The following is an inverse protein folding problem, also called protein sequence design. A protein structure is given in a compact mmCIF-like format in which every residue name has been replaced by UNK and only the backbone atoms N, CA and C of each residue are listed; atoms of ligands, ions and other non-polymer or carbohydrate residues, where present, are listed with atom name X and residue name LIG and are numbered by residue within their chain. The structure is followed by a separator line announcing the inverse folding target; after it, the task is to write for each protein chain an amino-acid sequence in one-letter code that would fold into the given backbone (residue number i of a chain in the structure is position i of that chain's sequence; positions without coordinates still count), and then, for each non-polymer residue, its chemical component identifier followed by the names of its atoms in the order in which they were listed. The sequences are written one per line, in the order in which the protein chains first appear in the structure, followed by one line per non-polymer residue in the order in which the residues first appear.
data_IF_267850292753
#
_entry.id   IF_267850292753
#
_cell.length_a   1.000
_cell.length_b   1.000
_cell.length_c   1.000
_cell.angle_alpha   90.00
_cell.angle_beta   90.00
_cell.angle_gamma   90.00
#
_symmetry.space_group_name_H-M   'P 1'
#
loop_
_entity.id
_entity.type
_entity.pdbx_description
1 polymer ?
#
# COMPACT_ATOMS: atom_id res chain seq x y z
N UNK A 1 26.92 -29.73 -3.16
CA UNK A 1 25.02 -29.49 -3.04
C UNK A 1 24.82 -27.87 -2.71
N UNK A 2 25.37 -27.50 -2.21
CA UNK A 2 24.29 -25.70 -1.88
C UNK A 2 24.82 -24.94 -3.00
N UNK A 3 25.90 -24.89 -3.99
CA UNK A 3 25.65 -24.51 -5.21
C UNK A 3 24.63 -24.40 -6.19
N UNK A 4 23.98 -25.44 -6.11
CA UNK A 4 23.00 -25.51 -7.47
C UNK A 4 21.95 -25.36 -6.83
N UNK A 5 21.21 -25.10 -5.49
CA UNK A 5 19.83 -24.39 -4.77
C UNK A 5 19.83 -22.85 -5.45
N UNK A 6 21.50 -21.92 -4.77
CA UNK A 6 21.42 -20.56 -4.90
C UNK A 6 21.82 -20.12 -6.52
N UNK A 7 21.89 -21.02 -7.71
CA UNK A 7 22.16 -20.94 -8.64
C UNK A 7 20.77 -21.17 -9.63
N UNK A 8 19.52 -22.15 -9.17
CA UNK A 8 18.47 -22.17 -9.72
C UNK A 8 17.60 -21.03 -9.03
N UNK A 9 17.86 -20.29 -7.69
CA UNK A 9 16.74 -19.30 -6.90
C UNK A 9 17.45 -18.14 -8.03
N UNK A 10 18.74 -17.78 -8.01
CA UNK A 10 19.33 -16.68 -8.92
C UNK A 10 18.80 -16.46 -10.24
N UNK A 11 18.40 -17.70 -10.88
CA UNK A 11 17.70 -17.95 -12.59
C UNK A 11 16.25 -17.59 -12.52
N UNK A 12 15.05 -18.06 -11.10
CA UNK A 12 13.97 -17.02 -11.01
C UNK A 12 14.10 -16.19 -10.91
N UNK A 13 15.07 -15.29 -9.91
CA UNK A 13 14.42 -13.86 -9.96
C UNK A 13 15.10 -13.38 -10.99
N UNK A 14 16.11 -13.41 -11.65
CA UNK A 14 16.67 -12.74 -13.06
C UNK A 14 15.36 -13.10 -14.24
N UNK A 15 14.62 -14.10 -14.21
CA UNK A 15 13.37 -14.13 -15.13
C UNK A 15 12.37 -13.47 -14.32
N UNK A 16 11.64 -13.64 -13.32
CA UNK A 16 11.20 -12.63 -12.66
C UNK A 16 11.12 -11.48 -12.88
N UNK A 17 12.41 -10.57 -12.82
CA UNK A 17 12.54 -9.41 -12.92
C UNK A 17 12.62 -9.36 -14.21
N UNK A 18 12.70 -9.73 -15.52
CA UNK A 18 12.73 -9.92 -17.12
C UNK A 18 11.42 -9.36 -17.11
N UNK A 19 10.33 -10.36 -16.50
CA UNK A 19 8.78 -10.37 -17.08
C UNK A 19 8.10 -8.75 -16.34
N UNK A 20 8.65 -8.50 -14.62
CA UNK A 20 8.47 -7.41 -14.35
C UNK A 20 8.74 -6.11 -15.44
N UNK A 21 9.87 -5.79 -15.77
CA UNK A 21 10.25 -4.98 -16.46
C UNK A 21 9.36 -4.76 -17.70
N UNK A 22 9.14 -6.03 -18.46
CA UNK A 22 8.01 -5.88 -19.90
C UNK A 22 6.79 -5.90 -19.45
N UNK A 23 6.71 -5.40 -18.10
CA UNK A 23 5.37 -4.73 -17.63
C UNK A 23 4.44 -5.87 -16.99
N UNK A 24 4.52 -6.83 -16.70
CA UNK A 24 3.81 -7.74 -16.53
C UNK A 24 3.61 -7.74 -15.29
N UNK A 25 2.29 -7.67 -14.86
CA UNK A 25 1.68 -7.66 -13.16
C UNK A 25 2.43 -8.70 -12.02
N UNK A 26 2.91 -8.18 -11.00
CA UNK A 26 3.71 -9.76 -10.10
C UNK A 26 2.85 -10.81 -9.86
N UNK A 27 1.08 -10.87 -9.75
CA UNK A 27 0.67 -11.97 -9.54
C UNK A 27 0.55 -12.54 -10.38
N UNK A 28 0.72 -12.29 -12.12
CA UNK A 28 0.97 -12.72 -13.16
C UNK A 28 2.17 -13.53 -13.77
N UNK A 29 3.09 -13.14 -13.19
CA UNK A 29 4.70 -13.29 -12.94
C UNK A 29 4.81 -14.78 -12.03
N UNK A 30 3.86 -13.86 -10.66
CA UNK A 30 4.18 -15.58 -9.99
C UNK A 30 3.53 -16.91 -10.41
N UNK A 31 2.15 -16.65 -11.21
CA UNK A 31 1.33 -17.69 -11.75
C UNK A 31 2.43 -18.76 -12.86
N UNK A 32 2.99 -17.61 -13.27
CA UNK A 32 4.08 -18.40 -14.88
C UNK A 32 4.93 -18.90 -14.17
N UNK A 33 5.71 -18.60 -13.32
CA UNK A 33 6.81 -19.27 -12.32
C UNK A 33 5.91 -20.40 -11.75
N UNK A 34 5.04 -20.15 -10.80
CA UNK A 34 4.33 -21.67 -10.30
C UNK A 34 4.23 -22.72 -11.08
N UNK A 35 3.08 -22.58 -12.21
CA UNK A 35 2.79 -23.38 -13.31
C UNK A 35 3.88 -24.06 -13.61
N UNK A 36 5.25 -23.29 -14.41
CA UNK A 36 5.96 -24.03 -14.71
C UNK A 36 7.24 -25.06 -13.71
N UNK A 37 7.15 -24.47 -12.23
CA UNK A 37 8.44 -25.00 -11.37
C UNK A 37 7.69 -26.32 -10.46
N UNK A 38 6.40 -25.88 -10.47
CA UNK A 38 5.43 -26.59 -9.40
C UNK A 38 6.29 -26.15 -7.86
N UNK A 39 6.99 -25.37 -7.60
CA UNK A 39 7.56 -24.52 -6.25
C UNK A 39 7.13 -23.18 -6.07
N UNK A 40 5.83 -23.30 -5.94
CA UNK A 40 5.10 -22.13 -5.37
C UNK A 40 6.00 -21.12 -4.27
N UNK A 41 6.75 -21.40 -3.20
CA UNK A 41 7.13 -21.02 -2.05
C UNK A 41 8.35 -20.16 -3.02
N UNK A 42 9.09 -20.31 -3.49
CA UNK A 42 10.13 -20.39 -4.66
C UNK A 42 9.74 -18.96 -5.38
N UNK A 43 8.57 -19.23 -6.31
CA UNK A 43 8.12 -18.42 -7.34
C UNK A 43 7.95 -17.03 -6.49
N UNK A 44 6.96 -16.70 -5.56
CA UNK A 44 6.71 -16.06 -4.60
C UNK A 44 8.25 -15.29 -4.13
N UNK A 45 9.35 -16.26 -3.63
CA UNK A 45 10.42 -15.61 -3.52
C UNK A 45 11.33 -15.46 -4.32
N UNK A 46 11.21 -15.32 -5.83
CA UNK A 46 11.27 -14.73 -6.95
C UNK A 46 10.87 -13.70 -7.12
N UNK A 47 9.89 -13.37 -7.09
CA UNK A 47 8.88 -11.96 -7.49
C UNK A 47 9.29 -11.25 -6.58
N UNK A 48 9.37 -11.70 -4.91
CA UNK A 48 9.28 -10.13 -4.09
C UNK A 48 10.82 -9.92 -4.20
N UNK A 49 11.95 -10.77 -4.34
CA UNK A 49 13.68 -10.08 -4.52
C UNK A 49 13.39 -9.41 -5.35
N UNK A 50 13.22 -9.98 -6.64
CA UNK A 50 13.15 -9.41 -8.29
C UNK A 50 12.44 -7.66 -7.70
N UNK A 51 11.43 -7.27 -7.10
CA UNK A 51 10.54 -6.28 -7.07
C UNK A 51 11.58 -5.44 -5.95
N UNK A 52 12.56 -5.78 -5.06
CA UNK A 52 13.47 -5.39 -4.68
C UNK A 52 13.11 -5.46 -3.41
N UNK A 53 12.47 -6.38 -2.80
CA UNK A 53 12.34 -6.67 -1.19
C UNK A 53 13.43 -7.37 -0.67
N UNK A 54 14.16 -6.87 0.34
CA UNK A 54 15.12 -7.38 1.43
C UNK A 54 14.88 -9.08 1.47
N UNK A 55 15.78 -9.67 1.23
CA UNK A 55 15.31 -10.98 1.67
C UNK A 55 14.82 -11.57 2.73
N UNK A 56 15.16 -10.94 4.26
CA UNK A 56 15.01 -11.02 5.11
C UNK A 56 12.88 -10.66 5.40
N UNK A 57 13.19 -9.62 5.01
CA UNK A 57 11.14 -9.57 4.66
C UNK A 57 10.60 -10.78 3.15
N UNK A 58 11.32 -11.30 2.76
CA UNK A 58 10.63 -12.34 1.87
C UNK A 58 10.79 -13.13 2.91
N UNK A 59 11.30 -13.79 3.69
CA UNK A 59 11.20 -14.82 4.17
C UNK A 59 9.82 -14.51 5.48
N UNK A 60 10.49 -13.70 6.29
CA UNK A 60 8.77 -12.88 7.18
C UNK A 60 7.53 -13.03 6.44
N UNK A 61 7.44 -13.14 5.20
CA UNK A 61 5.97 -12.53 4.35
C UNK A 61 6.08 -14.07 4.23
N UNK A 62 6.65 -14.76 3.95
CA UNK A 62 6.59 -16.38 3.71
C UNK A 62 6.35 -17.51 4.99
N UNK A 63 7.11 -17.20 6.17
CA UNK A 63 6.81 -17.63 7.55
C UNK A 63 5.19 -17.08 7.64
N UNK A 64 4.63 -15.86 7.64
CA UNK A 64 3.21 -15.28 7.99
C UNK A 64 2.19 -16.20 6.48
N UNK A 65 1.51 -15.16 6.21
CA UNK A 65 -0.02 -15.00 5.43
C UNK A 65 0.05 -15.65 4.04
N UNK A 66 1.16 -15.23 3.00
CA UNK A 66 1.91 -15.45 2.12
C UNK A 66 2.18 -17.39 2.07
N UNK A 67 2.75 -17.98 3.23
CA UNK A 67 2.94 -19.40 3.18
C UNK A 67 1.24 -20.14 3.61
N UNK A 68 0.86 -19.24 4.20
CA UNK A 68 -0.53 -20.49 4.47
C UNK A 68 -1.43 -19.94 2.60
N UNK A 69 -1.34 -18.93 2.45
CA UNK A 69 -2.35 -18.66 0.93
C UNK A 69 -1.51 -19.81 -0.04
N UNK A 70 -0.44 -19.96 -0.41
CA UNK A 70 0.16 -20.83 -1.21
C UNK A 70 0.12 -22.10 -0.77
N UNK A 71 -0.34 -22.66 0.49
CA UNK A 71 -0.73 -24.14 0.61
C UNK A 71 -2.00 -24.20 0.84
N UNK A 72 -2.92 -23.07 0.80
CA UNK A 72 -4.25 -23.32 0.43
C UNK A 72 -5.10 -23.33 -1.23
N UNK A 73 -4.06 -23.72 -2.23
CA UNK A 73 -4.24 -23.70 -3.20
C UNK A 73 -3.77 -24.68 -3.99
N UNK A 74 -4.25 -25.46 -5.44
CA UNK A 74 -3.53 -26.53 -5.75
C UNK A 74 -3.28 -26.38 -7.08
N UNK A 75 -3.09 -26.65 -7.66
CA UNK A 75 -1.95 -27.32 -8.71
C UNK A 75 -3.11 -26.48 -9.81
N UNK A 76 -2.88 -25.90 -11.17
CA UNK A 76 -3.84 -25.46 -11.74
C UNK A 76 -5.32 -23.67 -11.27
N UNK A 77 -4.92 -23.52 -9.65
CA UNK A 77 -5.31 -22.53 -9.23
C UNK A 77 -4.27 -21.16 -9.03
N UNK A 78 -2.90 -21.31 -10.13
CA UNK A 78 -1.96 -20.37 -10.07
C UNK A 78 -2.30 -19.13 -9.79
N UNK A 79 -3.02 -18.44 -10.69
CA UNK A 79 -3.64 -17.57 -10.94
C UNK A 79 -4.46 -16.83 -10.21
N UNK A 80 -5.37 -17.39 -9.40
CA UNK A 80 -6.26 -17.23 -8.29
C UNK A 80 -5.38 -16.99 -7.02
N UNK A 81 -4.47 -17.95 -6.93
CA UNK A 81 -3.39 -17.78 -5.83
C UNK A 81 -2.75 -16.63 -5.92
N UNK A 82 -2.07 -16.41 -7.13
CA UNK A 82 -1.54 -14.60 -7.45
C UNK A 82 -2.40 -13.95 -7.07
N UNK A 83 -3.66 -13.82 -8.17
CA UNK A 83 -4.43 -12.89 -7.21
C UNK A 83 -4.45 -12.18 -5.33
N UNK A 84 -5.01 -13.32 -4.75
CA UNK A 84 -4.69 -13.46 -3.56
C UNK A 84 -3.47 -13.02 -3.19
N UNK A 85 -2.54 -13.19 -3.37
CA UNK A 85 -0.66 -12.76 -2.82
C UNK A 85 -0.83 -11.27 -2.96
N UNK A 86 -1.40 -10.70 -4.03
CA UNK A 86 -1.24 -9.42 -4.72
C UNK A 86 -2.03 -8.67 -3.92
N UNK A 87 -3.64 -9.11 -3.44
CA UNK A 87 -4.63 -8.69 -3.33
C UNK A 87 -4.25 -8.18 -1.36
N UNK A 88 -3.63 -9.21 -0.89
CA UNK A 88 -2.61 -9.23 0.79
C UNK A 88 -1.54 -8.30 0.61
N UNK A 89 -0.79 -7.81 -0.52
CA UNK A 89 -0.08 -6.85 -0.59
C UNK A 89 1.65 -7.97 -0.47
N UNK A 90 1.28 -9.03 -0.31
CA UNK A 90 2.52 -9.88 -0.76
C UNK A 90 3.70 -9.60 -1.76
N UNK A 91 3.36 -8.97 -2.39
CA UNK A 91 4.30 -8.27 -3.67
C UNK A 91 4.23 -6.36 -3.44
N UNK A 92 3.63 -5.57 -2.51
CA UNK A 92 3.98 -4.61 -2.22
C UNK A 92 5.22 -3.98 -1.98
N UNK A 93 6.68 -3.33 -2.72
CA UNK A 93 7.39 -2.59 -1.94
C UNK A 93 7.43 -1.71 -1.03
N UNK A 94 7.46 -1.63 0.11
CA UNK A 94 7.76 -0.60 0.77
C UNK A 94 8.36 0.73 -0.02
N UNK A 95 8.03 1.81 0.23
CA UNK A 95 8.40 3.51 -0.57
C UNK A 95 8.97 3.77 0.68
N UNK A 96 10.69 4.13 0.62
CA UNK A 96 11.07 5.22 1.81
C UNK A 96 10.44 6.82 1.17
N UNK A 97 10.02 7.30 2.24
CA UNK A 97 9.25 8.42 1.73
C UNK A 97 10.86 9.74 2.96
N UNK A 98 11.05 10.52 2.01
CA UNK A 98 11.34 12.13 2.19
C UNK A 98 11.05 12.52 3.63
N UNK A 99 11.81 13.49 4.19
CA UNK A 99 11.48 14.37 5.05
C UNK A 99 9.74 14.93 5.25
N UNK A 100 9.17 15.71 4.10
CA UNK A 100 7.98 15.90 3.51
C UNK A 100 7.02 14.57 3.34
N UNK A 101 7.38 13.71 2.83
CA UNK A 101 6.56 12.09 2.65
C UNK A 101 6.51 11.46 3.99
N UNK A 102 7.35 11.99 5.35
CA UNK A 102 6.83 11.33 6.60
C UNK A 102 6.60 11.76 6.91
N UNK A 103 6.17 13.49 6.84
CA UNK A 103 5.31 14.77 7.94
C UNK A 103 3.98 14.29 7.01
N UNK A 104 3.62 14.02 5.84
CA UNK A 104 2.82 13.73 5.24
C UNK A 104 1.73 12.38 5.92
N UNK A 105 2.67 11.52 5.70
CA UNK A 105 2.20 10.27 6.38
C UNK A 105 1.92 10.41 8.16
N UNK A 106 2.41 10.96 8.50
CA UNK A 106 2.11 11.60 9.85
C UNK A 106 0.98 12.25 10.20
N UNK A 107 0.25 13.30 9.04
CA UNK A 107 -0.70 13.71 9.49
C UNK A 107 -1.66 13.29 9.19
N UNK A 108 -1.66 12.08 7.79
CA UNK A 108 -2.89 11.47 7.36
C UNK A 108 -2.98 10.10 8.19
N UNK A 109 -1.76 9.78 9.36
CA UNK A 109 -2.26 9.25 10.07
C UNK A 109 -3.11 9.66 11.60
N UNK A 110 -2.83 11.02 11.64
CA UNK A 110 -3.67 11.83 12.59
C UNK A 110 -5.35 11.99 12.23
N UNK A 111 -5.13 11.71 10.65
CA UNK A 111 -6.52 11.96 10.53
C UNK A 111 -6.87 10.50 10.22
N UNK A 112 -6.84 9.47 10.10
CA UNK A 112 -6.99 8.41 10.54
C UNK A 112 -7.37 8.16 11.97
N UNK A 113 -6.82 8.21 13.21
CA UNK A 113 -6.79 8.29 14.14
C UNK A 113 -8.47 8.96 14.76
N UNK A 114 -8.37 10.61 14.10
CA UNK A 114 -9.79 10.87 14.41
C UNK A 114 -10.84 11.08 13.45
N UNK A 115 -10.79 9.95 12.55
CA UNK A 115 -12.06 9.63 11.95
C UNK A 115 -13.05 8.21 12.27
N UNK A 116 -12.08 7.80 13.65
CA UNK A 116 -12.79 6.67 14.30
C UNK A 116 -12.68 5.55 13.64
N UNK A 117 -13.82 4.22 13.76
CA UNK A 117 -13.51 2.89 13.06
C UNK A 117 -13.37 3.23 11.69
N UNK A 118 -13.05 2.86 10.86
CA UNK A 118 -12.95 2.36 9.08
C UNK A 118 -13.39 1.21 9.39
N UNK A 119 -14.18 0.74 8.26
CA UNK A 119 -14.78 -0.24 7.73
C UNK A 119 -13.26 -1.48 7.09
N UNK A 120 -12.88 -2.70 7.51
CA UNK A 120 -12.44 -3.02 7.44
C UNK A 120 -11.41 -3.27 5.66
N UNK A 121 -12.46 -3.05 4.89
CA UNK A 121 -12.06 -2.57 3.24
C UNK A 121 -11.08 -1.48 3.11
N UNK A 122 -11.50 -0.21 3.40
CA UNK A 122 -11.21 0.51 3.66
C UNK A 122 -9.60 0.98 4.94
N UNK A 123 -9.58 0.31 5.66
CA UNK A 123 -8.34 0.10 6.54
C UNK A 123 -7.61 -0.43 6.02
N UNK A 124 -7.69 -1.80 5.03
CA UNK A 124 -7.01 -2.67 4.67
C UNK A 124 -6.46 -1.61 3.36
N UNK A 125 -6.81 -0.72 2.64
CA UNK A 125 -6.73 -0.25 1.40
C UNK A 125 -6.02 0.91 1.72
N UNK A 126 -6.26 1.79 2.95
CA UNK A 126 -5.15 2.58 3.25
C UNK A 126 -3.84 2.00 3.98
N UNK A 127 -3.71 0.94 4.42
CA UNK A 127 -2.66 0.35 5.09
C UNK A 127 -1.48 0.19 4.07
N UNK A 128 -2.00 -0.45 2.58
CA UNK A 128 -1.26 -1.19 1.62
C UNK A 128 -0.82 0.70 1.08
N UNK A 129 -1.60 1.77 0.94
CA UNK A 129 -0.91 2.93 0.41
C UNK A 129 -0.06 3.38 1.32
N UNK A 130 0.32 3.59 2.49
CA UNK A 130 0.93 3.77 3.37
C UNK A 130 2.01 2.65 3.22
N UNK A 131 2.07 1.83 2.82
CA UNK A 131 3.40 0.75 2.83
C UNK A 131 4.34 1.10 0.47
N UNK A 132 3.37 1.32 0.78
CA UNK A 132 3.76 1.77 -1.19
C UNK A 132 3.84 3.45 -1.09
N UNK A 133 3.89 3.99 -0.09
CA UNK A 133 3.65 5.69 -0.27
C UNK A 133 3.16 5.91 -1.57
N UNK A 134 2.22 5.69 -1.39
CA UNK A 134 1.11 6.54 -2.23
C UNK A 134 0.04 7.36 -1.59
N UNK A 135 0.48 8.60 -1.13
CA UNK A 135 -0.11 9.17 -0.10
C UNK A 135 -1.11 10.06 -0.30
N UNK A 136 -0.57 10.76 -1.38
CA UNK A 136 -1.60 11.43 -2.64
C UNK A 136 -3.35 10.25 -2.78
N UNK A 137 -3.11 9.22 -3.00
CA UNK A 137 -4.50 7.99 -3.34
C UNK A 137 -4.68 8.13 -1.76
N UNK A 138 -3.89 7.63 -0.49
CA UNK A 138 -4.22 7.79 0.43
C UNK A 138 -5.07 9.27 1.07
N UNK A 139 -4.42 10.27 0.64
CA UNK A 139 -5.01 11.71 1.36
C UNK A 139 -6.50 11.82 0.62
N UNK A 140 -6.79 11.65 -1.09
CA UNK A 140 -7.84 11.31 -1.71
C UNK A 140 -8.87 10.31 -1.09
N UNK A 141 -8.24 8.88 -0.63
CA UNK A 141 -9.23 8.15 -0.16
C UNK A 141 -9.94 8.22 1.53
N UNK A 142 -9.35 9.10 2.00
CA UNK A 142 -9.39 10.08 3.74
C UNK A 142 -10.29 10.58 3.18
N UNK A 143 -10.18 11.98 2.08
CA UNK A 143 -11.20 13.03 1.61
C UNK A 143 -12.88 12.85 1.74
N UNK A 144 -11.98 11.56 1.03
CA UNK A 144 -14.16 11.02 0.67
C UNK A 144 -14.62 10.20 1.17
N UNK A 145 -13.88 9.29 2.04
CA UNK A 145 -14.62 8.39 3.31
C UNK A 145 -15.24 9.32 4.51
N UNK A 146 -14.11 10.34 4.94
CA UNK A 146 -14.47 11.58 5.73
C UNK A 146 -14.73 11.13 7.09
N UNK A 147 -14.61 11.79 8.33
CA UNK A 147 -14.65 11.07 9.49
C UNK A 147 -15.85 10.71 9.80
N UNK A 148 -16.13 9.88 11.01
CA UNK A 148 -17.91 9.27 11.55
C UNK A 148 -18.58 10.49 11.23
N UNK A 149 -19.77 10.54 11.37
CA UNK A 149 -21.29 11.53 11.57
C UNK A 149 -21.23 11.71 12.92
N UNK A 150 -21.34 12.66 13.27
CA UNK A 150 -21.32 13.13 14.61
C UNK A 150 -20.48 12.87 15.78
N UNK A 151 -18.86 12.70 15.05
CA UNK A 151 -17.60 12.34 15.32
C UNK A 151 -17.04 14.05 16.56
N UNK A 152 -17.03 13.73 16.89
CA UNK A 152 -16.20 14.89 18.28
C UNK A 152 -14.60 15.46 17.57
N UNK A 153 -14.45 14.60 17.06
CA UNK A 153 -12.91 14.74 16.26
C UNK A 153 -13.16 15.21 14.71
N UNK A 154 -13.66 15.61 14.32
CA UNK A 154 -14.14 15.73 13.39
C UNK A 154 -13.16 17.43 12.73
N UNK A 155 -13.23 18.01 13.42
CA UNK A 155 -12.38 19.36 13.33
C UNK A 155 -11.36 18.68 12.64
N UNK A 156 -10.35 17.85 14.02
CA UNK A 156 -9.07 17.68 13.64
C UNK A 156 -8.82 16.69 13.23
N UNK A 157 -10.05 16.17 12.28
CA UNK A 157 -9.42 15.15 11.13
C UNK A 157 -9.28 16.18 9.76
N UNK A 158 -10.39 17.41 9.82
CA UNK A 158 -10.54 18.12 8.45
C UNK A 158 -9.30 19.20 8.61
N UNK A 159 -8.66 19.30 9.86
CA UNK A 159 -7.08 19.94 9.98
C UNK A 159 -5.94 19.45 9.73
N UNK A 160 -5.96 17.85 9.99
CA UNK A 160 -5.10 17.09 9.63
C UNK A 160 -4.84 16.88 7.73
N UNK A 161 -6.01 16.75 7.63
CA UNK A 161 -6.33 16.56 6.34
C UNK A 161 -6.07 17.96 4.98
N UNK A 162 -6.37 19.26 5.61
CA UNK A 162 -5.88 20.33 5.16
C UNK A 162 -4.98 20.98 5.16
N UNK A 163 -3.63 20.50 6.02
CA UNK A 163 -2.17 20.37 6.63
C UNK A 163 -1.60 19.42 5.23
N UNK A 164 -1.53 18.14 5.47
CA UNK A 164 -1.54 17.46 4.52
C UNK A 164 -1.74 17.43 3.00
N UNK A 165 -3.06 18.06 2.69
CA UNK A 165 -3.28 18.30 1.26
C UNK A 165 -2.09 19.63 0.75
N UNK A 166 -2.25 20.59 1.57
CA UNK A 166 -0.93 21.69 1.30
C UNK A 166 0.44 20.65 1.59
N UNK A 167 0.80 20.09 2.17
CA UNK A 167 2.40 18.96 1.91
C UNK A 167 2.08 18.13 1.03
N UNK A 168 1.07 18.29 0.08
CA UNK A 168 0.99 17.64 -1.12
C UNK A 168 1.36 18.47 -2.38
N UNK A 169 0.79 19.60 -2.52
CA UNK A 169 1.11 20.73 -3.62
C UNK A 169 2.42 21.48 -3.86
N UNK A 170 2.55 21.64 -2.12
CA UNK A 170 3.86 22.20 -2.02
C UNK A 170 5.40 21.87 -3.10
N UNK A 171 5.14 20.89 -3.36
CA UNK A 171 6.42 19.62 -3.69
C UNK A 171 6.68 19.80 -5.24
N UNK A 172 8.08 19.64 -5.40
CA UNK A 172 8.94 19.34 -7.08
C UNK A 172 7.72 18.28 -7.63
N UNK A 173 6.57 19.14 -8.98
CA UNK A 173 5.39 18.00 -8.91
C UNK A 173 4.79 18.67 -9.90
N UNK A 174 3.92 17.94 -11.09
CA UNK A 174 2.51 18.65 -11.49
C UNK A 174 1.95 19.08 -10.71
N UNK A 175 1.02 20.07 -10.69
CA UNK A 175 -0.50 20.64 -10.28
C UNK A 175 -1.09 19.45 -10.41
N UNK A 176 -1.56 18.76 -9.17
CA UNK A 176 -2.48 18.01 -9.08
C UNK A 176 -3.87 18.84 -8.84
N UNK A 177 -4.81 18.34 -9.88
CA UNK A 177 -6.17 19.40 -9.29
C UNK A 177 -7.17 18.50 -8.71
N UNK A 178 -6.54 16.76 -8.51
CA UNK A 178 -7.38 15.99 -7.90
C UNK A 178 -7.14 16.89 -6.28
N UNK A 179 -6.26 16.77 -6.05
CA UNK A 179 -5.64 17.20 -4.59
C UNK A 179 -6.08 18.48 -4.77
N UNK A 180 -6.08 19.79 -5.44
CA UNK A 180 -6.25 20.91 -5.21
C UNK A 180 -7.68 21.47 -4.59
N UNK A 181 -8.63 20.33 -5.58
CA UNK A 181 -10.06 20.06 -5.29
C UNK A 181 -10.15 19.79 -4.31
N UNK A 182 -9.71 18.15 -3.13
CA UNK A 182 -9.62 17.64 -2.55
C UNK A 182 -9.69 18.52 -1.53
N UNK A 183 -8.45 19.64 -1.09
CA UNK A 183 -7.87 20.34 -0.23
C UNK A 183 -8.88 21.12 -0.20
N UNK A 184 -9.46 22.32 -0.85
CA UNK A 184 -11.18 23.18 -1.13
C UNK A 184 -11.75 22.23 -0.37
N UNK A 185 -11.90 20.82 -0.76
CA UNK A 185 -13.18 20.27 0.15
C UNK A 185 -13.15 20.47 1.44
N UNK A 186 -11.87 20.02 1.97
CA UNK A 186 -11.23 19.89 3.62
C UNK A 186 -11.14 21.03 4.08
N UNK A 187 -10.96 22.21 3.52
CA UNK A 187 -10.96 23.94 4.15
C UNK A 187 -12.39 24.52 4.34
N UNK A 188 -13.64 23.48 3.03
CA UNK A 188 -14.65 24.13 3.11
C UNK A 188 -15.10 23.36 4.60
N UNK A 189 -15.10 21.86 4.53
CA UNK A 189 -15.34 21.20 6.27
C UNK A 189 -15.37 21.65 7.07
N UNK A 190 -13.38 21.72 6.96
CA UNK A 190 -13.13 22.79 8.17
C UNK A 190 -13.55 24.03 8.65
N UNK A 191 -14.29 24.93 7.50
CA UNK A 191 -15.35 25.77 8.44
C UNK A 191 -16.16 25.61 9.05
N UNK A 192 -17.12 24.69 8.36
CA UNK A 192 -18.07 24.19 8.97
C UNK A 192 -18.23 23.31 10.23
N UNK A 193 -17.15 23.03 11.12
CA UNK A 193 -16.97 22.93 12.11
C UNK A 193 -15.94 23.87 12.71
N UNK A 194 -15.98 24.99 13.01
CA UNK A 194 -15.63 26.10 14.24
C UNK A 194 -15.26 25.24 15.93
N UNK A 195 -14.32 25.48 16.25
CA UNK A 195 -14.01 24.69 17.54
C UNK A 195 -14.67 25.38 18.05
N UNK A 196 -14.98 23.80 18.76
CA UNK A 196 -16.11 24.20 20.13
C UNK A 196 -15.37 25.30 21.65
N UNK A 197 -14.18 25.97 21.25
CA UNK A 197 -13.51 26.16 22.01
C UNK A 197 -14.14 27.73 22.37
N UNK A 198 -14.83 28.35 22.13
CA UNK A 198 -15.70 29.88 22.66
C UNK A 198 -16.93 29.82 22.88
N UNK A 199 -17.58 28.77 23.88
CA UNK A 199 -18.39 29.90 24.45
C UNK A 199 -18.09 30.07 25.73
N UNK A 200 -18.66 31.23 26.43
CA UNK A 200 -18.50 32.17 27.08
C UNK A 200 -19.51 31.51 28.63
#
# INVERSE_FOLDING_TARGET
MADQGISARGALVAEAGNMLREGREPAGVFAELAVRTGEWPSAVTAVCLALGLPPSEVEARLDGEAGEFVRLFSAGEEDVCGEVLETSGVFDVPRTLDERGTETRRLLGVAVAAAGPLGSGYAFRLSRRFVRGELTGAFLLLVRVGPRVGSSRAAAFWTALSVAGAHLLSGPGEEDPEVERALGECRRRLAGHPDVAERP
#
